data_IF_393438524213
#
_entry.id   IF_393438524213
#
_cell.length_a   1.000
_cell.length_b   1.000
_cell.length_c   1.000
_cell.angle_alpha   90.00
_cell.angle_beta   90.00
_cell.angle_gamma   90.00
#
_symmetry.space_group_name_H-M   'P 1'
#
loop_
_entity.id
_entity.type
_entity.pdbx_description
1 polymer ?
#
# COMPACT_ATOMS: atom_id res chain seq x y z
N UNK A 1 24.42 -47.06 15.82
CA UNK A 1 25.46 -45.37 15.16
C UNK A 1 24.99 -45.14 13.99
N UNK A 2 23.88 -43.87 14.16
CA UNK A 2 23.51 -43.48 13.48
C UNK A 2 25.04 -42.50 12.82
N UNK A 3 25.11 -42.39 11.21
CA UNK A 3 26.40 -41.86 10.50
C UNK A 3 26.04 -40.19 10.48
N UNK A 4 27.45 -39.69 10.98
CA UNK A 4 27.41 -37.86 10.79
C UNK A 4 26.84 -37.10 9.49
N UNK A 5 26.45 -38.19 8.41
CA UNK A 5 26.15 -37.69 7.08
C UNK A 5 24.36 -37.51 7.51
N UNK A 6 23.18 -39.00 8.51
CA UNK A 6 22.37 -38.33 8.67
C UNK A 6 21.50 -37.21 9.82
N UNK A 7 22.32 -36.56 10.75
CA UNK A 7 22.35 -35.53 11.45
C UNK A 7 22.66 -34.23 10.37
N UNK A 8 23.06 -33.81 9.40
CA UNK A 8 23.81 -32.77 8.50
C UNK A 8 22.51 -32.62 7.53
N UNK A 9 22.06 -33.31 6.88
CA UNK A 9 20.62 -33.82 6.44
C UNK A 9 19.57 -33.06 7.04
N UNK A 10 19.38 -33.37 8.31
CA UNK A 10 18.20 -32.90 9.24
C UNK A 10 18.20 -31.60 9.45
N UNK A 11 19.49 -30.60 9.59
CA UNK A 11 20.12 -29.18 9.56
C UNK A 11 19.96 -28.60 8.67
N UNK A 12 19.85 -29.20 7.48
CA UNK A 12 20.07 -28.56 5.91
C UNK A 12 18.18 -28.40 5.71
N UNK A 13 17.53 -29.49 6.19
CA UNK A 13 16.00 -29.45 5.84
C UNK A 13 15.42 -28.63 6.52
N UNK A 14 15.77 -28.23 8.09
CA UNK A 14 14.96 -26.85 8.91
C UNK A 14 15.32 -25.72 8.47
N UNK A 15 16.83 -25.33 7.66
CA UNK A 15 17.01 -23.97 7.58
C UNK A 15 15.81 -23.56 5.88
N UNK A 16 15.53 -24.66 5.19
CA UNK A 16 14.32 -24.56 3.94
C UNK A 16 13.02 -24.53 4.47
N UNK A 17 13.10 -24.47 5.59
CA UNK A 17 11.13 -24.22 6.48
C UNK A 17 11.12 -23.10 6.89
N UNK A 18 12.66 -22.46 6.77
CA UNK A 18 12.38 -20.66 7.52
C UNK A 18 11.88 -20.03 6.41
N UNK A 19 11.21 -19.71 5.39
CA UNK A 19 9.89 -18.74 5.16
C UNK A 19 9.38 -18.78 6.24
N UNK A 20 9.92 -18.49 7.41
CA UNK A 20 9.54 -18.37 8.98
C UNK A 20 7.86 -17.53 8.70
N UNK A 21 6.59 -17.97 9.22
CA UNK A 21 5.71 -17.22 9.97
C UNK A 21 6.12 -15.43 9.72
N UNK A 22 7.00 -15.42 10.49
CA UNK A 22 7.94 -13.75 10.65
C UNK A 22 7.82 -12.99 9.19
N UNK A 23 8.39 -13.83 8.31
CA UNK A 23 8.67 -13.53 7.04
C UNK A 23 7.45 -12.81 6.64
N UNK A 24 6.46 -14.20 6.56
CA UNK A 24 5.13 -13.68 5.90
C UNK A 24 4.86 -12.68 6.92
N UNK A 25 4.53 -12.64 8.37
CA UNK A 25 3.92 -11.11 8.88
C UNK A 25 4.71 -10.05 8.80
N UNK A 26 6.15 -9.99 8.12
CA UNK A 26 6.84 -8.60 7.42
C UNK A 26 6.44 -8.42 6.35
N UNK A 27 6.18 -9.58 5.57
CA UNK A 27 5.82 -9.07 4.01
C UNK A 27 4.49 -8.81 4.23
N UNK A 28 3.55 -8.69 4.83
CA UNK A 28 1.59 -8.64 5.39
C UNK A 28 2.00 -6.97 5.74
N UNK A 29 2.64 -7.11 6.67
CA UNK A 29 3.09 -5.25 7.07
C UNK A 29 3.21 -4.82 6.29
N UNK A 30 4.54 -4.76 5.15
CA UNK A 30 4.98 -3.49 4.25
C UNK A 30 3.71 -3.62 3.31
N UNK A 31 3.04 -4.38 2.79
CA UNK A 31 1.98 -4.54 1.61
C UNK A 31 0.65 -3.97 2.65
N UNK A 32 0.38 -3.88 3.91
CA UNK A 32 -0.64 -2.90 4.70
C UNK A 32 -0.10 -1.81 4.62
N UNK A 33 1.36 -1.30 4.83
CA UNK A 33 1.69 0.01 4.76
C UNK A 33 1.52 0.89 3.26
N UNK A 34 2.09 -0.21 2.40
CA UNK A 34 1.74 0.71 1.15
C UNK A 34 0.17 0.74 0.53
N UNK A 35 -0.66 -0.01 0.92
CA UNK A 35 -1.68 0.12 0.73
C UNK A 35 -2.29 0.93 1.30
N UNK A 36 -2.20 1.47 2.50
CA UNK A 36 -3.08 2.47 3.49
C UNK A 36 -2.26 4.08 2.85
N UNK A 37 -0.77 3.79 2.13
CA UNK A 37 -0.12 4.96 1.81
C UNK A 37 -1.11 5.35 0.00
N UNK A 38 -1.40 4.35 -0.67
CA UNK A 38 -2.39 4.49 -1.25
C UNK A 38 -3.41 4.75 -1.40
N UNK A 39 -4.42 4.36 -0.42
CA UNK A 39 -5.37 5.07 0.41
C UNK A 39 -5.28 6.41 0.41
N UNK A 40 -4.62 7.09 0.96
CA UNK A 40 -4.46 8.37 1.10
C UNK A 40 -3.88 9.29 -0.03
N UNK A 41 -3.80 8.67 -0.83
CA UNK A 41 -3.62 9.34 -2.40
C UNK A 41 -4.91 9.36 -3.44
N UNK A 42 -5.46 8.07 -2.86
CA UNK A 42 -6.44 8.02 -3.83
C UNK A 42 -7.33 8.62 -3.45
N UNK A 43 -7.81 8.78 -2.42
CA UNK A 43 -8.72 9.44 -1.63
C UNK A 43 -8.47 11.23 -1.52
N UNK A 44 -7.24 11.93 -1.93
CA UNK A 44 -7.06 13.20 -2.38
C UNK A 44 -7.02 13.44 -3.89
N UNK A 45 -6.56 12.23 -4.27
CA UNK A 45 -6.81 12.33 -5.61
C UNK A 45 -8.53 12.47 -5.92
N UNK A 46 -9.42 11.71 -5.11
CA UNK A 46 -11.04 12.12 -5.70
C UNK A 46 -11.45 13.25 -5.08
N UNK A 47 -10.81 13.37 -3.22
CA UNK A 47 -11.32 14.85 -3.02
C UNK A 47 -10.98 16.16 -4.20
N UNK A 48 -10.02 16.18 -5.35
CA UNK A 48 -9.99 17.38 -5.74
C UNK A 48 -10.99 17.17 -7.06
N UNK A 49 -10.66 15.62 -7.57
CA UNK A 49 -11.52 15.43 -8.66
C UNK A 49 -13.26 16.03 -8.30
N UNK A 50 -13.83 15.32 -7.20
CA UNK A 50 -15.41 15.69 -6.93
C UNK A 50 -15.25 17.33 -7.06
N UNK A 51 -14.26 17.99 -6.14
CA UNK A 51 -14.71 19.13 -6.72
C UNK A 51 -14.31 19.99 -7.61
N UNK A 52 -13.35 19.55 -8.35
CA UNK A 52 -13.33 19.90 -9.69
C UNK A 52 -14.40 19.91 -10.80
N UNK A 53 -15.28 18.78 -10.66
CA UNK A 53 -16.12 18.50 -11.28
C UNK A 53 -17.65 19.11 -10.91
N UNK A 54 -18.23 19.36 -9.08
CA UNK A 54 -18.87 19.96 -8.79
C UNK A 54 -19.42 21.65 -8.74
N UNK A 55 -18.14 22.18 -8.66
CA UNK A 55 -17.66 23.46 -8.43
C UNK A 55 -16.26 23.83 -8.67
N UNK A 56 -15.38 23.69 -9.60
CA UNK A 56 -14.52 24.47 -10.29
C UNK A 56 -13.99 25.45 -10.20
N UNK A 57 -15.33 26.46 -10.40
CA UNK A 57 -14.94 28.20 -9.87
C UNK A 57 -14.51 28.25 -8.70
N UNK A 58 -14.75 27.45 -7.74
CA UNK A 58 -14.37 27.36 -6.16
C UNK A 58 -13.34 25.98 -5.38
N UNK A 59 -12.26 26.13 -6.50
CA UNK A 59 -11.63 24.96 -6.35
C UNK A 59 -10.25 25.69 -6.14
N UNK A 60 -8.94 25.52 -5.48
CA UNK A 60 -8.11 26.54 -5.32
C UNK A 60 -6.92 24.99 -5.14
N UNK A 61 -5.69 25.66 -5.97
CA UNK A 61 -4.69 25.04 -5.11
C UNK A 61 -3.62 25.67 -4.64
N UNK A 62 -3.95 25.71 -3.02
CA UNK A 62 -2.81 26.44 -2.17
C UNK A 62 -1.46 26.32 -3.12
N UNK A 63 -0.82 27.77 -2.14
CA UNK A 63 0.66 27.18 -2.48
C UNK A 63 1.41 27.47 -4.22
N UNK A 64 0.61 27.99 -5.19
CA UNK A 64 0.22 28.14 -6.20
C UNK A 64 0.85 29.45 -6.79
N UNK A 65 1.61 29.80 -7.89
CA UNK A 65 2.46 31.11 -7.81
C UNK A 65 1.12 31.85 -8.77
N UNK A 66 0.51 31.39 -8.96
CA UNK A 66 -0.75 31.30 -10.28
C UNK A 66 -1.93 32.52 -9.67
N UNK A 67 -1.80 33.47 -9.62
CA UNK A 67 -3.01 34.43 -9.12
C UNK A 67 -4.40 33.87 -9.23
N UNK A 68 -5.63 33.93 -8.71
CA UNK A 68 -6.99 33.60 -9.24
C UNK A 68 -7.47 34.99 -9.29
N UNK A 69 -8.42 35.54 -9.37
CA UNK A 69 -9.20 36.69 -9.62
C UNK A 69 -9.50 36.59 -7.75
N UNK A 70 -9.63 37.89 -7.45
CA UNK A 70 -10.23 37.83 -5.58
C UNK A 70 -11.34 36.92 -5.36
N UNK A 71 -12.37 36.83 -6.46
CA UNK A 71 -13.98 36.99 -6.33
C UNK A 71 -13.87 35.29 -5.93
N UNK A 72 -13.04 34.39 -6.62
CA UNK A 72 -12.57 33.20 -6.64
C UNK A 72 -12.18 32.51 -5.20
N UNK A 73 -11.05 33.39 -4.93
CA UNK A 73 -10.68 33.64 -3.37
C UNK A 73 -11.22 33.77 -2.01
N UNK A 74 -12.30 34.78 -2.09
CA UNK A 74 -12.92 35.35 -1.02
C UNK A 74 -14.70 34.53 -0.71
N UNK A 75 -15.15 33.58 -1.45
CA UNK A 75 -16.23 32.55 -1.39
C UNK A 75 -16.07 31.95 -0.23
N UNK A 76 -17.29 31.86 0.41
CA UNK A 76 -16.89 31.12 1.92
C UNK A 76 -16.83 29.63 2.10
N UNK A 77 -17.40 29.06 0.92
CA UNK A 77 -18.00 27.85 0.02
C UNK A 77 -16.17 27.18 -0.28
N UNK A 78 -15.04 28.15 -0.50
CA UNK A 78 -13.79 28.25 -1.16
C UNK A 78 -13.29 26.58 -0.73
N UNK A 79 -12.86 25.59 -1.55
CA UNK A 79 -11.94 24.27 -1.05
C UNK A 79 -10.84 24.93 -1.57
N UNK A 80 -9.50 24.26 -0.70
CA UNK A 80 -8.50 24.74 -1.12
C UNK A 80 -7.96 23.37 -1.01
N UNK A 81 -6.36 23.00 -1.72
CA UNK A 81 -5.89 21.98 -1.80
C UNK A 81 -4.28 22.33 -1.52
N UNK A 82 -3.50 21.97 -0.84
CA UNK A 82 -1.98 22.32 -1.04
C UNK A 82 -1.58 21.27 -2.21
N UNK A 83 -0.92 22.26 -3.26
CA UNK A 83 -0.55 21.75 -4.07
C UNK A 83 1.24 20.92 -4.17
N UNK A 84 1.66 20.99 -3.06
CA UNK A 84 2.52 20.11 -2.71
C UNK A 84 2.15 18.68 -2.44
N UNK A 85 0.87 18.55 -2.02
CA UNK A 85 0.16 17.38 -1.52
C UNK A 85 -0.03 16.61 -3.02
N UNK A 86 -0.43 17.24 -4.24
CA UNK A 86 -0.81 16.74 -5.38
C UNK A 86 0.64 16.20 -5.99
N UNK A 87 -0.18 14.45 -6.24
CA UNK A 87 1.03 13.74 -6.63
C UNK A 87 1.69 14.18 -8.22
N UNK A 88 2.24 13.71 -8.11
CA UNK A 88 3.27 13.45 -9.33
C UNK A 88 2.85 12.16 -10.13
N UNK A 89 2.75 12.23 -11.42
CA UNK A 89 2.24 10.55 -12.24
C UNK A 89 3.39 10.15 -11.71
N UNK A 90 4.69 9.95 -11.37
CA UNK A 90 6.08 9.28 -11.22
C UNK A 90 5.70 8.65 -9.71
N UNK A 91 4.92 9.56 -8.73
CA UNK A 91 5.08 9.25 -7.20
C UNK A 91 3.88 8.19 -7.79
N UNK A 92 2.95 8.32 -8.32
CA UNK A 92 1.61 7.36 -8.54
C UNK A 92 2.23 6.20 -8.88
N UNK A 93 3.14 6.37 -10.02
CA UNK A 93 4.20 5.11 -10.55
C UNK A 93 4.87 4.21 -10.20
N UNK A 94 5.62 5.01 -9.00
CA UNK A 94 5.79 4.35 -8.00
C UNK A 94 5.37 3.68 -6.79
N UNK A 95 4.04 4.25 -6.62
CA UNK A 95 3.53 3.57 -5.29
C UNK A 95 2.55 2.42 -5.61
N UNK A 96 2.13 2.60 -6.93
CA UNK A 96 1.40 1.10 -7.41
C UNK A 96 2.66 0.07 -7.47
N UNK A 97 3.62 0.39 -8.39
CA UNK A 97 4.53 -0.64 -8.68
C UNK A 97 5.15 -1.07 -7.22
N UNK A 98 5.49 -0.24 -5.97
CA UNK A 98 5.76 -1.01 -4.87
C UNK A 98 4.56 -1.83 -4.40
N UNK A 99 3.29 -1.18 -4.44
CA UNK A 99 1.87 -1.97 -4.33
C UNK A 99 1.85 -3.52 -5.01
N UNK A 100 2.53 -3.81 -6.20
CA UNK A 100 2.36 -4.84 -6.89
C UNK A 100 3.39 -5.47 -6.17
N UNK A 101 4.90 -5.32 -6.17
CA UNK A 101 5.22 -5.86 -5.94
C UNK A 101 5.73 -6.47 -4.23
N UNK A 102 4.84 -5.51 -3.40
CA UNK A 102 4.77 -6.25 -1.61
C UNK A 102 3.54 -7.04 -2.07
N UNK A 103 2.97 -6.94 -2.90
CA UNK A 103 1.28 -8.07 -3.09
C UNK A 103 1.89 -9.22 -3.37
N UNK A 104 3.24 -9.47 -4.52
CA UNK A 104 3.55 -10.56 -4.97
C UNK A 104 4.71 -11.21 -3.82
N UNK A 105 5.12 -10.40 -2.76
CA UNK A 105 6.00 -11.17 -1.81
C UNK A 105 5.49 -11.55 -0.75
N UNK A 106 4.30 -10.81 -0.36
CA UNK A 106 3.25 -11.49 0.44
C UNK A 106 2.56 -12.47 0.01
N UNK A 107 1.85 -12.79 -0.74
CA UNK A 107 1.88 -13.79 -1.73
C UNK A 107 2.49 -15.09 -1.41
N UNK A 108 4.29 -15.01 -1.99
CA UNK A 108 4.60 -15.86 -2.35
C UNK A 108 5.11 -16.30 -1.21
N UNK A 109 5.61 -15.94 0.20
CA UNK A 109 5.67 -15.45 1.57
C UNK A 109 4.46 -16.39 2.06
N UNK A 110 2.98 -16.61 1.73
CA UNK A 110 1.86 -16.72 2.51
C UNK A 110 2.42 -18.56 1.41
N UNK A 111 2.34 -18.28 0.25
CA UNK A 111 2.68 -19.89 -0.45
C UNK A 111 3.23 -20.99 0.06
N UNK A 112 4.81 -20.24 0.70
CA UNK A 112 5.55 -21.05 1.01
C UNK A 112 5.62 -21.67 2.32
N UNK A 113 4.02 -20.79 3.30
CA UNK A 113 4.21 -21.61 4.99
C UNK A 113 3.81 -23.08 4.70
N UNK A 114 4.34 -23.45 5.47
CA UNK A 114 2.89 -25.41 5.93
C UNK A 114 1.58 -24.56 6.17
N UNK A 115 0.84 -25.86 5.99
CA UNK A 115 -0.11 -25.98 5.73
C UNK A 115 -0.95 -25.53 7.30
N UNK A 116 -0.34 -26.31 8.10
CA UNK A 116 -1.15 -26.09 9.76
C UNK A 116 -0.51 -24.57 10.05
N UNK A 117 0.41 -23.87 9.66
CA UNK A 117 0.41 -22.51 9.80
C UNK A 117 0.35 -21.54 9.17
N UNK A 118 -0.73 -21.98 7.71
CA UNK A 118 -1.58 -21.36 7.43
C UNK A 118 -3.07 -21.24 8.02
N UNK A 119 -3.23 -22.33 8.27
CA UNK A 119 -4.21 -22.67 9.18
C UNK A 119 -4.26 -21.59 10.31
N UNK A 120 -3.63 -21.43 11.09
CA UNK A 120 -3.50 -20.42 12.09
C UNK A 120 -3.46 -18.84 11.85
N UNK A 121 -3.60 -18.46 10.68
CA UNK A 121 -3.23 -17.53 10.15
C UNK A 121 -3.76 -16.58 9.16
N UNK A 122 -4.37 -15.42 9.07
CA UNK A 122 -4.90 -14.62 8.11
C UNK A 122 -4.16 -14.30 7.12
N UNK A 123 -5.31 -15.33 6.19
CA UNK A 123 -4.62 -14.87 4.20
C UNK A 123 -4.53 -13.82 3.93
N UNK A 124 -3.52 -13.88 2.96
CA UNK A 124 -3.59 -12.29 1.90
C UNK A 124 -4.75 -11.91 1.50
N UNK A 125 -5.95 -12.71 1.33
CA UNK A 125 -6.69 -12.03 0.66
C UNK A 125 -7.77 -11.60 1.74
N UNK A 126 -7.67 -11.70 2.91
CA UNK A 126 -8.38 -11.32 4.19
C UNK A 126 -8.23 -9.52 4.11
N UNK A 127 -7.12 -9.43 3.54
CA UNK A 127 -6.37 -7.53 3.62
C UNK A 127 -7.25 -6.96 2.55
N UNK A 128 -7.45 -7.65 1.09
CA UNK A 128 -7.97 -7.22 -0.10
C UNK A 128 -9.16 -7.13 -0.10
N UNK A 129 -10.03 -7.87 0.46
CA UNK A 129 -11.06 -8.06 0.64
C UNK A 129 -11.93 -6.58 1.56
N UNK A 130 -11.61 -6.88 2.77
CA UNK A 130 -11.93 -5.63 3.76
C UNK A 130 -11.60 -3.85 2.77
N UNK A 131 -10.72 -4.21 1.97
CA UNK A 131 -10.90 -2.92 1.43
C UNK A 131 -11.23 -2.69 -0.20
N UNK A 132 -12.41 -3.30 -0.92
CA UNK A 132 -12.67 -3.17 -2.14
C UNK A 132 -13.44 -1.49 -2.08
N UNK A 133 -13.15 -0.78 -2.96
CA UNK A 133 -13.41 0.57 -2.49
C UNK A 133 -14.78 0.73 -3.19
#
# INVERSE_FOLDING_TARGET
MGTLGEQNARFIRLERFAMSAEGYLTARTKFSNTLAELKQMVDVIGSVGSVLRDSPDRFIFANQPIGLPMEATMTSDARSTDAGAWPSVEKIMMLLKRYHDEKVAMQNAWDALPQATKDAMKSPNDLIKRRSW
#
